data_IF_667730193414
#
_entry.id   IF_667730193414
#
_cell.length_a   1.000
_cell.length_b   1.000
_cell.length_c   1.000
_cell.angle_alpha   90.00
_cell.angle_beta   90.00
_cell.angle_gamma   90.00
#
_symmetry.space_group_name_H-M   'P 1'
#
loop_
_entity.id
_entity.type
_entity.pdbx_description
1 polymer ?
#
# COMPACT_ATOMS: atom_id res chain seq x y z
N UNK A 1 20.70 10.00 -29.52
CA UNK A 1 19.29 8.99 -28.87
C UNK A 1 18.29 10.12 -28.12
N UNK A 2 16.98 10.59 -28.77
CA UNK A 2 16.65 11.95 -28.17
C UNK A 2 15.37 11.06 -27.35
N UNK A 3 15.34 11.63 -26.08
CA UNK A 3 14.62 11.34 -25.01
C UNK A 3 13.10 11.48 -25.28
N UNK A 4 12.43 10.70 -25.43
CA UNK A 4 11.10 10.43 -25.57
C UNK A 4 10.30 11.48 -24.13
N UNK A 5 9.59 12.30 -24.89
CA UNK A 5 8.28 13.09 -24.38
C UNK A 5 7.84 12.56 -23.44
N UNK A 6 7.49 11.39 -23.62
CA UNK A 6 6.95 10.10 -22.55
C UNK A 6 7.66 9.98 -21.36
N UNK A 7 9.23 10.31 -21.05
CA UNK A 7 9.83 9.89 -20.22
C UNK A 7 9.60 11.29 -19.03
N UNK A 8 9.55 12.11 -19.16
CA UNK A 8 9.39 13.24 -18.86
C UNK A 8 7.78 13.59 -18.00
N UNK A 9 6.81 12.90 -18.53
CA UNK A 9 5.36 13.15 -18.26
C UNK A 9 5.51 11.73 -17.07
N UNK A 10 5.75 10.75 -17.09
CA UNK A 10 6.17 9.65 -16.24
C UNK A 10 7.21 8.47 -15.83
N UNK A 11 8.16 9.57 -15.21
CA UNK A 11 9.06 8.96 -14.21
C UNK A 11 9.11 7.24 -14.65
N UNK A 12 10.19 6.81 -15.04
CA UNK A 12 10.55 5.18 -14.62
C UNK A 12 10.36 4.80 -13.35
N UNK A 13 9.63 4.45 -13.00
CA UNK A 13 9.66 3.54 -11.68
C UNK A 13 9.80 3.82 -10.49
N UNK A 14 9.15 5.13 -9.55
CA UNK A 14 8.98 4.96 -8.13
C UNK A 14 9.09 3.76 -7.27
N UNK A 15 10.25 3.32 -6.85
CA UNK A 15 10.70 2.48 -6.00
C UNK A 15 9.92 3.35 -4.64
N UNK A 16 8.63 2.45 -4.09
CA UNK A 16 8.19 3.15 -2.52
C UNK A 16 9.89 2.31 -1.78
N UNK A 17 10.45 3.60 -0.96
CA UNK A 17 11.07 3.56 0.46
C UNK A 17 9.89 2.55 1.46
N UNK A 18 10.57 2.00 2.42
CA UNK A 18 9.72 1.76 3.54
C UNK A 18 9.56 3.06 4.07
N UNK A 19 8.41 3.27 4.85
CA UNK A 19 8.30 3.87 5.72
C UNK A 19 9.16 3.94 7.51
N UNK A 20 9.76 3.19 7.08
CA UNK A 20 11.24 3.16 7.87
C UNK A 20 12.45 3.44 7.54
N UNK A 21 12.61 3.62 6.48
CA UNK A 21 13.88 4.12 6.06
C UNK A 21 13.63 5.96 5.63
N UNK A 22 12.57 6.24 5.46
CA UNK A 22 12.27 8.03 5.51
C UNK A 22 12.27 8.23 7.02
N UNK A 23 12.50 7.98 7.87
CA UNK A 23 12.00 8.25 9.38
C UNK A 23 13.84 8.38 10.02
N UNK A 24 14.73 7.60 9.41
CA UNK A 24 16.10 7.46 9.92
C UNK A 24 16.82 8.36 8.81
N UNK A 25 16.70 8.64 7.54
CA UNK A 25 17.70 9.55 7.52
C UNK A 25 18.03 10.88 7.74
N UNK A 26 19.46 11.03 8.74
CA UNK A 26 20.22 11.99 8.81
C UNK A 26 20.07 13.26 8.42
N UNK A 27 20.14 13.25 6.99
CA UNK A 27 20.25 14.13 6.07
C UNK A 27 18.91 14.98 5.57
N UNK A 28 18.05 14.66 6.26
CA UNK A 28 16.84 15.75 6.30
C UNK A 28 16.88 15.94 7.66
N UNK A 29 17.38 16.04 8.59
CA UNK A 29 17.30 17.47 9.78
C UNK A 29 17.90 18.14 9.12
N UNK A 30 19.27 17.99 8.27
CA UNK A 30 20.08 19.14 8.02
C UNK A 30 19.61 20.09 7.10
N UNK A 31 18.15 19.55 5.99
CA UNK A 31 17.80 20.21 5.10
C UNK A 31 16.52 20.82 5.48
N UNK A 32 16.09 20.45 6.76
CA UNK A 32 15.19 20.93 7.50
C UNK A 32 15.65 22.44 8.22
N UNK A 33 16.59 22.32 9.14
CA UNK A 33 17.60 23.48 9.42
C UNK A 33 17.70 24.34 8.25
N UNK A 34 18.60 23.72 7.24
CA UNK A 34 18.42 25.10 6.09
C UNK A 34 16.79 26.02 6.17
N UNK A 35 15.97 25.13 5.02
CA UNK A 35 14.52 25.80 4.93
C UNK A 35 14.48 26.48 6.24
N UNK A 36 14.30 26.33 7.33
CA UNK A 36 13.83 27.14 8.48
C UNK A 36 15.10 28.25 8.40
N UNK A 37 16.05 28.53 8.43
CA UNK A 37 17.00 29.33 8.32
C UNK A 37 16.41 30.27 7.41
N UNK A 38 16.39 29.81 5.50
CA UNK A 38 16.10 30.71 4.58
C UNK A 38 14.65 31.42 4.61
N UNK A 39 13.89 30.89 4.99
CA UNK A 39 12.62 31.60 5.55
C UNK A 39 12.67 32.93 6.34
N UNK A 40 13.47 32.12 7.62
CA UNK A 40 13.91 33.57 8.81
C UNK A 40 14.45 34.49 8.27
N UNK A 41 15.28 34.22 7.19
CA UNK A 41 15.75 35.55 6.74
C UNK A 41 15.23 36.16 5.80
N UNK A 42 14.48 35.51 4.88
CA UNK A 42 13.45 36.03 3.91
C UNK A 42 12.36 37.36 5.04
N UNK A 43 11.73 36.47 6.49
CA UNK A 43 11.24 37.48 6.53
C UNK A 43 11.79 38.38 7.22
N UNK A 44 12.93 38.38 8.02
CA UNK A 44 13.19 39.56 8.71
C UNK A 44 13.89 40.13 7.20
N UNK A 45 14.51 40.30 5.90
CA UNK A 45 14.56 41.21 4.97
C UNK A 45 13.21 41.61 4.72
N UNK A 46 11.97 41.28 4.54
CA UNK A 46 10.84 42.35 4.61
C UNK A 46 10.67 42.70 5.48
N UNK A 47 10.90 42.69 6.82
CA UNK A 47 10.19 43.60 8.08
C UNK A 47 11.28 44.73 7.56
N UNK A 48 12.86 44.53 7.62
CA UNK A 48 13.92 45.23 7.26
C UNK A 48 13.19 46.64 6.30
N UNK A 49 12.80 45.97 5.09
CA UNK A 49 12.11 46.61 4.20
C UNK A 49 11.75 47.34 4.22
N UNK A 50 9.93 47.21 5.14
CA UNK A 50 8.97 47.67 5.94
C UNK A 50 9.39 48.74 6.63
N UNK A 51 10.52 48.59 7.67
CA UNK A 51 10.63 49.82 8.30
C UNK A 51 11.45 50.66 8.03
N UNK A 52 12.54 50.29 6.81
CA UNK A 52 12.94 51.21 5.67
C UNK A 52 11.91 52.25 5.29
N UNK A 53 10.83 51.39 4.70
CA UNK A 53 10.20 52.44 3.66
C UNK A 53 8.52 53.22 5.01
N UNK A 54 8.88 53.09 5.97
CA UNK A 54 8.45 53.51 7.56
C UNK A 54 8.97 54.72 7.68
N UNK A 55 10.63 54.63 7.94
CA UNK A 55 11.55 56.01 8.15
C UNK A 55 11.60 56.91 6.81
N UNK A 56 11.92 56.35 5.75
CA UNK A 56 11.97 57.04 3.97
C UNK A 56 10.35 57.92 3.77
N UNK A 57 9.27 57.30 4.30
CA UNK A 57 8.13 57.94 4.40
C UNK A 57 7.86 59.56 5.35
N UNK A 58 8.65 59.10 6.41
CA UNK A 58 8.70 60.17 7.93
C UNK A 58 9.17 61.23 7.51
N UNK A 59 10.39 61.06 6.59
CA UNK A 59 11.46 61.64 6.13
C UNK A 59 10.53 62.58 4.94
N UNK A 60 9.87 62.17 4.29
CA UNK A 60 9.32 63.02 3.57
C UNK A 60 8.07 63.57 3.77
N UNK A 61 7.33 63.14 4.82
CA UNK A 61 5.88 63.92 5.50
C UNK A 61 7.16 65.01 6.24
N UNK A 62 8.33 65.52 6.91
CA UNK A 62 8.73 66.62 7.11
C UNK A 62 9.63 66.91 6.46
N UNK A 63 10.04 67.32 4.76
CA UNK A 63 10.40 67.51 3.89
C UNK A 63 9.33 67.67 2.87
N UNK A 64 8.01 67.66 3.10
CA UNK A 64 7.18 68.27 2.17
C UNK A 64 6.50 69.58 3.09
N UNK A 65 6.06 69.17 4.35
CA UNK A 65 6.56 70.93 5.42
C UNK A 65 7.57 71.77 5.11
N UNK A 66 8.28 71.10 4.71
CA UNK A 66 9.17 72.28 4.66
C UNK A 66 9.84 73.19 3.24
N UNK A 67 8.91 72.42 2.55
CA UNK A 67 8.83 72.87 0.82
C UNK A 67 7.50 73.70 0.65
N UNK A 68 6.41 74.46 1.65
CA UNK A 68 5.64 75.09 1.28
C UNK A 68 5.79 76.45 1.89
N UNK A 69 7.15 76.97 1.99
CA UNK A 69 7.82 78.30 2.79
C UNK A 69 8.96 78.74 2.23
N UNK A 70 8.87 78.30 0.64
CA UNK A 70 9.99 79.38 -0.20
C UNK A 70 9.59 79.38 -1.16
N UNK A 71 8.89 80.69 -1.58
CA UNK A 71 8.85 80.82 -2.90
C UNK A 71 8.46 82.72 -3.14
N UNK A 72 8.82 83.39 -2.83
CA UNK A 72 9.20 84.78 -2.77
C UNK A 72 10.32 85.66 -2.79
N UNK A 73 10.95 85.55 -4.40
CA UNK A 73 11.93 86.10 -4.66
C UNK A 73 12.49 86.67 -5.96
N UNK A 74 11.24 87.17 -6.70
CA UNK A 74 11.81 87.86 -7.95
C UNK A 74 12.36 89.48 -7.62
N UNK A 75 13.71 89.41 -7.66
CA UNK A 75 14.52 89.96 -8.31
C UNK A 75 14.17 91.20 -8.82
N UNK A 76 13.60 92.45 -8.66
CA UNK A 76 13.46 93.33 -9.67
C UNK A 76 15.41 93.59 -10.00
N UNK A 77 15.43 93.61 -11.22
CA UNK A 77 17.01 94.21 -12.10
C UNK A 77 16.46 95.65 -12.14
N UNK A 78 16.50 97.13 -11.07
CA UNK A 78 16.99 97.81 -11.79
C UNK A 78 18.10 98.10 -12.28
N UNK A 79 17.65 97.97 -13.80
CA UNK A 79 18.66 98.52 -14.99
C UNK A 79 19.28 100.38 -14.34
N UNK A 80 20.39 100.92 -13.75
CA UNK A 80 20.23 102.42 -13.91
C UNK A 80 20.81 103.01 -14.66
N UNK A 81 20.43 104.65 -15.11
CA UNK A 81 20.17 105.58 -15.38
C UNK A 81 21.39 105.75 -16.38
N UNK A 82 22.48 105.51 -17.37
CA UNK A 82 23.34 106.29 -17.15
C UNK A 82 23.12 107.26 -18.39
N UNK A 83 22.98 108.65 -17.76
CA UNK A 83 22.64 110.35 -17.99
C UNK A 83 24.29 110.77 -18.60
N UNK A 84 24.23 110.65 -19.57
CA UNK A 84 25.19 111.73 -20.57
C UNK A 84 24.77 112.54 -21.56
N UNK A 85 25.28 113.66 -20.51
CA UNK A 85 24.72 115.12 -21.06
C UNK A 85 24.97 115.63 -22.91
N UNK A 86 24.52 116.21 -22.95
CA UNK A 86 24.60 117.80 -24.20
C UNK A 86 25.98 117.80 -24.90
N UNK A 87 25.93 117.77 -26.18
CA UNK A 87 26.24 118.98 -26.87
C UNK A 87 25.38 119.72 -27.73
N UNK A 88 25.12 120.63 -27.02
CA UNK A 88 24.22 121.49 -28.11
C UNK A 88 25.28 122.56 -28.84
N UNK A 89 25.53 122.53 -29.81
CA UNK A 89 25.78 123.35 -30.85
C UNK A 89 25.03 123.68 -31.42
N UNK A 90 24.39 125.00 -31.46
CA UNK A 90 23.64 126.23 -32.43
C UNK A 90 24.91 126.00 -33.58
N UNK A 91 24.13 125.58 -35.06
CA UNK A 91 24.49 126.00 -36.22
C UNK A 91 23.11 126.40 -36.79
N UNK A 92 22.98 128.19 -36.43
CA UNK A 92 21.90 128.74 -36.97
C UNK A 92 22.48 128.72 -38.47
N UNK A 93 22.11 128.22 -39.94
CA UNK A 93 21.89 128.83 -41.12
C UNK A 93 20.74 128.37 -41.73
N UNK A 94 19.72 128.47 -42.24
CA UNK A 94 18.79 128.26 -43.39
C UNK A 94 19.42 127.61 -44.10
N UNK A 95 18.98 126.48 -44.76
CA UNK A 95 18.62 126.14 -45.92
C UNK A 95 17.25 125.50 -46.25
N UNK A 96 16.29 125.80 -47.05
CA UNK A 96 15.05 125.25 -47.21
C UNK A 96 14.92 123.98 -47.05
N UNK A 97 14.35 123.17 -46.77
CA UNK A 97 13.89 121.87 -46.56
C UNK A 97 12.83 121.69 -47.22
N UNK A 98 13.12 120.88 -48.75
CA UNK A 98 12.36 120.74 -49.67
C UNK A 98 12.02 118.90 -49.02
N UNK A 99 11.33 119.35 -47.44
CA UNK A 99 10.77 118.59 -46.80
C UNK A 99 9.46 118.11 -46.86
N UNK A 100 8.59 117.38 -47.50
CA UNK A 100 6.90 117.57 -47.69
C UNK A 100 6.69 117.31 -46.48
N UNK A 101 7.26 117.02 -45.04
CA UNK A 101 6.47 117.03 -43.79
C UNK A 101 7.30 117.85 -42.47
N UNK A 102 6.51 118.51 -41.79
CA UNK A 102 6.94 118.92 -40.44
C UNK A 102 7.80 118.22 -39.86
N UNK A 103 8.13 119.38 -38.97
CA UNK A 103 9.37 118.57 -37.79
C UNK A 103 8.40 117.96 -36.43
N UNK A 104 7.53 118.51 -36.72
CA UNK A 104 6.28 117.64 -35.65
C UNK A 104 5.74 116.26 -36.26
N UNK A 105 4.90 116.37 -37.11
CA UNK A 105 5.16 115.16 -38.21
C UNK A 105 6.00 114.15 -38.30
N UNK A 106 7.12 114.24 -38.47
CA UNK A 106 8.64 113.49 -38.16
C UNK A 106 8.69 113.10 -36.28
N UNK A 107 8.07 113.65 -35.89
CA UNK A 107 8.90 113.59 -34.27
C UNK A 107 7.53 112.62 -33.81
N UNK A 108 6.19 112.54 -34.29
CA UNK A 108 4.71 111.75 -34.35
C UNK A 108 5.13 110.68 -34.71
N UNK A 109 5.88 110.17 -36.21
CA UNK A 109 6.10 109.35 -37.21
C UNK A 109 6.78 108.49 -36.20
N UNK A 110 8.16 109.23 -35.70
CA UNK A 110 8.92 108.25 -34.23
C UNK A 110 8.40 107.62 -33.26
N UNK A 111 7.25 108.41 -32.49
CA UNK A 111 6.70 107.85 -31.77
C UNK A 111 6.03 106.63 -31.75
N UNK A 112 5.43 106.97 -32.78
CA UNK A 112 4.37 105.37 -33.16
C UNK A 112 5.47 104.06 -34.01
N UNK A 113 6.75 105.09 -34.93
CA UNK A 113 6.96 103.58 -35.37
C UNK A 113 8.18 103.01 -34.08
N UNK A 114 8.39 103.74 -32.65
CA UNK A 114 9.05 102.97 -31.26
C UNK A 114 7.96 102.55 -30.96
N UNK A 115 6.51 102.80 -30.58
CA UNK A 115 5.62 101.90 -29.91
C UNK A 115 5.62 100.85 -30.68
N UNK A 116 5.57 100.92 -32.49
CA UNK A 116 4.94 99.50 -32.83
C UNK A 116 6.21 98.51 -32.57
N UNK A 117 7.24 99.11 -32.52
CA UNK A 117 8.77 98.41 -32.60
C UNK A 117 8.46 97.69 -31.15
N UNK A 118 8.53 98.42 -29.82
CA UNK A 118 8.26 97.80 -28.47
C UNK A 118 7.08 96.74 -28.62
N UNK A 119 5.83 97.40 -29.52
CA UNK A 119 4.68 96.16 -28.89
C UNK A 119 4.91 95.11 -29.80
N UNK A 120 5.62 95.07 -31.24
CA UNK A 120 6.14 93.91 -31.28
C UNK A 120 7.32 92.91 -31.14
N UNK A 121 7.84 93.68 -30.05
CA UNK A 121 9.00 93.08 -29.16
C UNK A 121 8.15 92.13 -28.13
N UNK A 122 7.52 92.83 -27.43
CA UNK A 122 6.30 92.20 -26.90
C UNK A 122 5.51 91.31 -26.90
N UNK A 123 4.77 91.30 -28.44
CA UNK A 123 3.86 89.93 -28.88
C UNK A 123 5.40 89.30 -29.38
N UNK A 124 6.34 89.20 -29.47
CA UNK A 124 7.01 88.79 -30.37
C UNK A 124 7.80 87.30 -29.05
N UNK A 125 8.09 87.89 -27.30
CA UNK A 125 8.22 87.66 -26.37
C UNK A 125 6.67 86.89 -26.30
N UNK A 126 6.17 87.06 -25.79
CA UNK A 126 4.39 86.17 -25.76
C UNK A 126 4.51 85.05 -26.81
N UNK A 127 5.19 85.29 -28.12
CA UNK A 127 5.26 84.52 -28.90
C UNK A 127 6.21 82.98 -28.44
N UNK A 128 6.88 83.07 -28.31
CA UNK A 128 8.24 82.81 -27.13
C UNK A 128 7.78 81.66 -25.87
N UNK A 129 6.95 82.60 -24.93
CA UNK A 129 6.84 82.16 -24.03
C UNK A 129 5.98 81.25 -24.27
N UNK A 130 4.91 81.54 -25.11
CA UNK A 130 3.69 80.67 -25.31
C UNK A 130 4.03 79.04 -25.76
N UNK A 131 4.82 79.53 -27.30
CA UNK A 131 6.04 77.91 -28.17
C UNK A 131 6.71 77.71 -26.88
N UNK A 132 7.07 77.85 -25.89
CA UNK A 132 7.74 77.18 -24.66
C UNK A 132 7.14 76.19 -23.83
N UNK A 133 5.67 76.79 -23.33
CA UNK A 133 4.38 76.37 -22.56
C UNK A 133 4.08 75.43 -23.55
N UNK A 134 3.98 75.25 -24.58
CA UNK A 134 3.41 74.11 -25.97
C UNK A 134 4.34 72.83 -25.99
N UNK A 135 5.68 73.18 -25.74
CA UNK A 135 6.55 72.37 -26.29
C UNK A 135 6.85 71.53 -24.22
N UNK A 136 6.85 72.30 -23.51
CA UNK A 136 6.48 71.82 -22.32
C UNK A 136 5.45 70.67 -21.80
N UNK A 137 3.87 71.44 -22.32
CA UNK A 137 2.90 70.68 -22.19
C UNK A 137 3.30 69.39 -23.15
N UNK A 138 3.44 69.32 -24.37
CA UNK A 138 3.52 67.99 -25.19
C UNK A 138 4.74 66.76 -24.58
N UNK A 139 5.43 67.58 -23.88
CA UNK A 139 6.73 66.77 -23.28
C UNK A 139 5.72 66.03 -22.13
N UNK A 140 5.20 67.03 -21.33
CA UNK A 140 4.35 66.00 -20.08
C UNK A 140 3.11 65.03 -20.60
N UNK A 141 2.97 65.67 -22.01
CA UNK A 141 1.65 64.33 -22.35
C UNK A 141 2.31 63.21 -22.82
N UNK A 142 3.57 63.20 -23.48
CA UNK A 142 3.83 62.26 -23.76
C UNK A 142 4.73 61.11 -22.61
N UNK A 143 5.23 61.97 -21.55
CA UNK A 143 5.36 61.10 -20.33
C UNK A 143 4.08 60.43 -19.83
N UNK A 144 2.80 61.39 -19.77
CA UNK A 144 1.79 60.79 -18.80
C UNK A 144 1.31 59.60 -19.89
N UNK A 145 1.45 59.53 -21.32
CA UNK A 145 0.78 58.70 -21.92
C UNK A 145 1.75 57.36 -21.87
N UNK A 146 2.66 57.42 -22.13
CA UNK A 146 3.95 56.31 -22.06
C UNK A 146 3.84 55.86 -20.17
N UNK A 147 3.94 56.78 -19.05
CA UNK A 147 3.33 55.96 -17.78
C UNK A 147 2.01 55.25 -17.69
N UNK A 148 0.98 55.98 -18.37
CA UNK A 148 -0.32 55.11 -18.62
C UNK A 148 -0.51 53.91 -19.63
N UNK A 149 0.24 53.50 -20.39
CA UNK A 149 0.41 52.32 -21.47
C UNK A 149 1.41 51.49 -20.34
N UNK A 150 2.35 52.05 -19.75
CA UNK A 150 3.50 50.98 -18.78
C UNK A 150 1.83 50.29 -17.65
N UNK A 151 1.19 51.15 -17.09
CA UNK A 151 0.48 50.78 -16.21
C UNK A 151 -0.39 49.70 -16.49
N UNK A 152 -0.94 50.25 -17.59
CA UNK A 152 -2.38 49.33 -18.49
C UNK A 152 -1.57 47.74 -18.69
N UNK A 153 -0.29 47.68 -19.14
CA UNK A 153 0.56 46.51 -19.19
C UNK A 153 0.60 45.72 -17.95
N UNK A 154 0.72 46.07 -17.06
CA UNK A 154 0.88 45.99 -15.42
C UNK A 154 -0.47 45.10 -15.14
N UNK A 155 -1.69 46.02 -15.28
CA UNK A 155 -2.68 45.64 -15.33
C UNK A 155 -3.56 44.59 -15.78
N UNK A 156 -3.07 44.40 -16.79
CA UNK A 156 -2.88 43.51 -18.01
C UNK A 156 -2.42 41.96 -17.27
N UNK A 157 -1.18 42.29 -17.03
CA UNK A 157 -0.18 41.32 -16.65
C UNK A 157 -0.77 40.15 -15.47
N UNK A 158 -0.97 41.87 -14.11
CA UNK A 158 -1.70 40.75 -12.84
C UNK A 158 -3.31 40.60 -12.61
N UNK A 159 -4.17 40.65 -13.95
CA UNK A 159 -5.72 40.60 -14.49
C UNK A 159 -4.74 39.00 -14.92
N UNK A 160 -4.14 38.47 -15.77
CA UNK A 160 -3.57 37.18 -16.31
C UNK A 160 -3.24 36.58 -15.02
N UNK A 161 -2.52 36.80 -14.43
CA UNK A 161 -1.85 36.17 -13.08
C UNK A 161 -2.82 35.54 -11.71
N UNK A 162 -4.00 36.62 -11.94
CA UNK A 162 -5.31 36.20 -11.14
C UNK A 162 -6.28 35.51 -11.59
N UNK A 163 -6.36 35.77 -12.97
CA UNK A 163 -7.08 33.98 -13.25
C UNK A 163 -6.59 32.70 -13.18
N UNK A 164 -4.99 32.68 -13.06
CA UNK A 164 -4.52 31.54 -13.78
C UNK A 164 -4.61 30.92 -11.71
N UNK A 165 -4.58 31.70 -11.07
CA UNK A 165 -4.59 31.70 -9.57
C UNK A 165 -5.66 31.61 -8.93
N UNK A 166 -6.97 31.78 -9.78
CA UNK A 166 -8.45 31.42 -9.41
C UNK A 166 -8.61 29.94 -10.21
N UNK A 167 -8.42 29.60 -11.14
CA UNK A 167 -8.52 28.15 -11.83
C UNK A 167 -7.41 27.19 -11.03
N UNK A 168 -6.13 27.61 -10.31
CA UNK A 168 -5.34 26.66 -9.45
C UNK A 168 -6.14 26.70 -8.26
N UNK A 169 -6.99 27.30 -7.37
CA UNK A 169 -7.82 27.75 -6.38
C UNK A 169 -8.71 26.89 -6.63
N UNK A 170 -9.17 26.42 -8.11
CA UNK A 170 -10.82 26.09 -7.84
C UNK A 170 -10.34 24.06 -7.75
N UNK A 171 -9.23 23.96 -8.58
CA UNK A 171 -8.54 22.62 -8.67
C UNK A 171 -7.89 21.94 -8.15
N UNK A 172 -7.50 23.17 -6.32
CA UNK A 172 -7.08 22.34 -5.19
C UNK A 172 -8.11 22.51 -4.77
N UNK A 173 -9.13 22.89 -4.51
CA UNK A 173 -10.63 22.97 -3.76
C UNK A 173 -11.27 21.28 -4.47
N UNK A 174 -11.41 21.37 -5.79
CA UNK A 174 -11.77 20.03 -5.96
C UNK A 174 -11.02 18.82 -5.59
N UNK A 175 -9.48 19.10 -5.70
CA UNK A 175 -8.47 18.14 -5.11
C UNK A 175 -8.86 17.79 -3.67
N UNK A 176 -9.11 18.64 -3.05
CA UNK A 176 -9.20 18.43 -1.39
C UNK A 176 -11.03 18.22 -0.67
N UNK A 177 -11.35 18.12 -1.84
CA UNK A 177 -12.97 17.46 -1.39
C UNK A 177 -12.78 15.79 -2.10
N UNK A 178 -12.41 15.49 -3.24
CA UNK A 178 -12.08 14.42 -3.67
C UNK A 178 -11.05 13.35 -2.63
N UNK A 179 -10.22 14.09 -1.75
CA UNK A 179 -8.75 14.02 -0.74
C UNK A 179 -10.03 13.44 0.22
N UNK A 180 -11.06 14.25 0.86
CA UNK A 180 -11.81 14.39 1.59
C UNK A 180 -12.58 12.78 1.68
N UNK A 181 -13.45 12.67 0.59
CA UNK A 181 -14.29 11.41 0.06
C UNK A 181 -13.28 10.23 -0.04
N UNK A 182 -12.37 10.10 -0.50
CA UNK A 182 -11.26 8.98 -0.43
C UNK A 182 -10.94 8.88 0.89
N UNK A 183 -10.78 9.56 1.90
CA UNK A 183 -10.55 9.69 3.40
C UNK A 183 -11.42 8.78 3.89
N UNK A 184 -12.82 8.75 3.51
CA UNK A 184 -13.93 8.44 4.22
C UNK A 184 -14.49 7.29 3.86
N UNK A 185 -13.90 6.85 2.53
CA UNK A 185 -14.00 5.50 2.09
C UNK A 185 -12.94 4.33 2.65
N UNK A 186 -11.95 4.73 2.60
CA UNK A 186 -11.01 3.90 3.38
C UNK A 186 -11.00 3.64 4.92
N UNK A 187 -11.16 4.67 5.87
CA UNK A 187 -11.92 4.95 7.04
C UNK A 187 -12.91 3.90 7.17
N UNK A 188 -14.33 3.45 5.92
CA UNK A 188 -14.63 2.67 6.13
C UNK A 188 -14.48 1.21 5.50
N UNK A 189 -13.37 1.41 5.06
CA UNK A 189 -12.93 -0.10 4.12
C UNK A 189 -11.89 -0.60 5.57
N UNK A 190 -11.34 0.22 6.29
CA UNK A 190 -10.15 0.14 7.65
C UNK A 190 -11.16 -1.00 8.60
N UNK A 191 -12.10 -0.12 8.61
CA UNK A 191 -13.57 -0.64 9.73
C UNK A 191 -14.15 -2.04 9.81
N UNK A 192 -14.48 -2.39 8.48
CA UNK A 192 -14.84 -3.46 7.86
C UNK A 192 -13.45 -4.72 7.81
N UNK A 193 -12.59 -3.85 7.30
CA UNK A 193 -11.42 -5.30 7.49
C UNK A 193 -10.94 -5.33 8.92
N UNK A 194 -11.20 -4.73 10.07
CA UNK A 194 -10.92 -4.42 11.29
C UNK A 194 -12.08 -5.95 11.92
N UNK A 195 -13.32 -5.36 11.53
CA UNK A 195 -14.59 -6.52 11.60
C UNK A 195 -14.19 -7.69 11.32
N UNK A 196 -13.67 -8.34 10.08
CA UNK A 196 -13.33 -9.04 9.48
C UNK A 196 -12.16 -9.98 10.20
N UNK A 197 -11.53 -9.21 10.71
CA UNK A 197 -10.10 -10.00 10.81
C UNK A 197 -10.51 -10.74 12.93
N UNK A 198 -11.65 -9.50 13.36
CA UNK A 198 -12.08 -10.46 14.63
C UNK A 198 -12.88 -11.38 14.43
N UNK A 199 -13.68 -11.35 13.17
CA UNK A 199 -14.74 -12.86 12.73
C UNK A 199 -13.63 -14.13 12.51
N UNK A 200 -12.36 -13.56 11.55
CA UNK A 200 -11.45 -14.90 11.03
C UNK A 200 -11.04 -15.32 12.66
N UNK A 201 -10.28 -14.23 13.44
CA UNK A 201 -9.71 -14.56 14.84
C UNK A 201 -10.60 -15.36 15.90
N UNK A 202 -12.28 -15.32 15.90
CA UNK A 202 -13.15 -16.37 16.24
C UNK A 202 -13.27 -17.65 15.76
N UNK A 203 -13.14 -17.30 14.14
CA UNK A 203 -13.41 -19.25 13.81
C UNK A 203 -12.16 -19.60 13.62
N UNK A 204 -10.99 -19.03 13.91
CA UNK A 204 -9.73 -19.90 14.33
C UNK A 204 -9.44 -20.30 15.55
N UNK A 205 -9.95 -19.25 16.83
CA UNK A 205 -10.24 -20.26 18.05
C UNK A 205 -11.03 -21.42 18.52
N UNK A 206 -12.14 -21.36 17.45
CA UNK A 206 -13.13 -22.04 17.13
C UNK A 206 -12.80 -23.70 16.73
N UNK A 207 -12.02 -23.58 15.58
CA UNK A 207 -10.97 -24.48 15.09
C UNK A 207 -10.50 -24.93 15.60
N UNK A 208 -9.35 -24.40 16.07
CA UNK A 208 -8.34 -24.87 17.10
C UNK A 208 -9.16 -25.40 18.30
N UNK A 209 -10.27 -25.15 19.00
CA UNK A 209 -10.58 -25.93 20.08
C UNK A 209 -11.38 -27.32 19.48
N UNK A 210 -11.63 -26.97 18.07
CA UNK A 210 -12.39 -28.36 17.37
C UNK A 210 -11.25 -29.43 17.21
N UNK A 211 -10.36 -28.88 16.85
CA UNK A 211 -8.58 -29.71 16.44
C UNK A 211 -8.43 -30.32 17.80
N UNK A 212 -8.14 -29.80 18.66
CA UNK A 212 -7.89 -30.07 20.54
C UNK A 212 -9.29 -31.38 21.07
N UNK A 213 -10.38 -30.98 20.48
CA UNK A 213 -11.32 -32.42 20.61
C UNK A 213 -11.39 -33.48 20.20
N UNK A 214 -10.99 -33.43 18.75
CA UNK A 214 -10.78 -34.24 17.86
C UNK A 214 -9.54 -35.08 18.16
N UNK A 215 -8.25 -34.15 18.46
CA UNK A 215 -6.90 -35.00 18.87
C UNK A 215 -7.05 -35.69 20.49
N UNK A 216 -8.30 -35.28 21.27
CA UNK A 216 -8.47 -36.05 22.31
C UNK A 216 -9.38 -37.56 21.96
N UNK A 217 -10.23 -37.35 21.48
CA UNK A 217 -10.64 -38.27 20.85
C UNK A 217 -9.98 -39.51 20.07
N UNK A 218 -9.06 -39.22 18.90
CA UNK A 218 -8.40 -40.10 18.42
C UNK A 218 -7.39 -40.74 19.53
N UNK A 219 -6.68 -39.97 20.49
CA UNK A 219 -5.72 -40.19 21.87
C UNK A 219 -6.84 -41.55 22.69
N UNK A 220 -8.03 -41.13 22.73
CA UNK A 220 -8.78 -41.97 23.04
C UNK A 220 -9.22 -43.54 22.56
N UNK A 221 -9.73 -43.12 21.34
CA UNK A 221 -9.53 -44.46 20.49
C UNK A 221 -8.51 -45.45 20.13
N UNK A 222 -7.28 -44.55 20.23
CA UNK A 222 -5.80 -45.48 20.20
C UNK A 222 -5.67 -45.91 21.51
N UNK A 223 -6.59 -45.62 22.40
CA UNK A 223 -6.07 -46.05 24.05
C UNK A 223 -7.12 -47.42 24.09
N UNK A 224 -8.39 -47.56 23.46
CA UNK A 224 -9.36 -48.63 23.68
C UNK A 224 -9.03 -49.40 22.44
N UNK A 225 -8.39 -48.91 21.10
CA UNK A 225 -7.65 -50.29 20.46
C UNK A 225 -6.67 -50.94 20.63
N UNK A 226 -5.50 -50.70 21.88
CA UNK A 226 -4.28 -50.92 22.25
C UNK A 226 -4.96 -51.80 23.41
N UNK A 227 -6.20 -51.66 24.07
CA UNK A 227 -6.73 -52.35 24.80
C UNK A 227 -7.32 -53.48 24.30
N UNK A 228 -7.89 -53.33 23.61
CA UNK A 228 -8.76 -54.56 22.54
C UNK A 228 -7.68 -55.23 21.76
N UNK A 229 -6.68 -54.94 21.31
CA UNK A 229 -5.60 -55.79 20.92
C UNK A 229 -5.08 -56.88 21.85
N UNK A 230 -4.59 -55.96 23.29
CA UNK A 230 -4.27 -57.27 24.32
C UNK A 230 -5.38 -57.92 24.86
N UNK A 231 -6.79 -57.88 25.05
CA UNK A 231 -7.81 -58.68 24.84
C UNK A 231 -7.64 -59.69 24.25
N UNK A 232 -7.40 -59.59 22.79
CA UNK A 232 -7.73 -60.35 21.82
C UNK A 232 -6.30 -61.27 21.67
N UNK A 233 -5.06 -61.28 22.32
CA UNK A 233 -3.99 -61.59 22.45
C UNK A 233 -4.03 -62.50 23.68
N UNK A 234 -4.55 -62.12 24.77
CA UNK A 234 -4.88 -62.80 26.04
C UNK A 234 -5.79 -63.81 25.64
N UNK A 235 -6.71 -63.48 25.27
CA UNK A 235 -7.90 -64.67 25.07
C UNK A 235 -7.42 -65.68 23.95
N UNK A 236 -6.64 -65.49 23.01
CA UNK A 236 -5.77 -66.25 21.69
C UNK A 236 -4.91 -66.99 22.61
N UNK A 237 -4.31 -66.87 23.61
CA UNK A 237 -3.34 -67.56 24.33
C UNK A 237 -4.49 -68.72 25.35
N UNK A 238 -4.98 -67.80 26.49
CA UNK A 238 -6.24 -69.06 26.47
C UNK A 238 -7.20 -70.07 25.73
N UNK A 239 -7.33 -69.94 24.52
CA UNK A 239 -7.99 -70.87 24.05
C UNK A 239 -6.83 -71.68 23.09
N UNK A 240 -6.01 -71.45 23.20
CA UNK A 240 -4.68 -72.32 22.68
C UNK A 240 -4.42 -73.36 23.46
N UNK A 241 -3.35 -72.52 24.64
CA UNK A 241 -3.55 -73.38 26.09
C UNK A 241 -4.98 -74.18 26.36
N UNK A 242 -6.19 -73.89 26.07
CA UNK A 242 -7.69 -74.45 26.40
C UNK A 242 -7.51 -75.84 25.78
N UNK A 243 -7.38 -75.11 24.43
CA UNK A 243 -7.39 -76.56 23.42
C UNK A 243 -6.17 -77.47 23.52
N UNK A 244 -5.13 -77.06 23.81
CA UNK A 244 -4.00 -77.58 23.93
C UNK A 244 -4.25 -78.99 25.34
N UNK A 245 -4.59 -78.44 26.29
CA UNK A 245 -5.48 -78.95 27.36
C UNK A 245 -6.10 -79.89 26.80
N UNK A 246 -7.49 -79.96 26.36
CA UNK A 246 -8.36 -80.70 25.62
C UNK A 246 -7.80 -82.22 25.15
N UNK A 247 -6.26 -81.51 23.99
CA UNK A 247 -6.07 -82.46 23.26
C UNK A 247 -5.08 -83.57 24.26
N UNK A 248 -4.28 -83.12 25.22
CA UNK A 248 -3.59 -84.14 25.73
C UNK A 248 -4.95 -85.29 26.74
N UNK A 249 -5.94 -84.73 27.49
CA UNK A 249 -6.74 -85.70 28.15
C UNK A 249 -7.48 -86.53 26.54
N UNK A 250 -7.61 -85.78 25.66
CA UNK A 250 -8.19 -86.77 24.41
C UNK A 250 -7.43 -88.05 24.04
N UNK A 251 -5.80 -87.66 23.79
CA UNK A 251 -4.92 -88.30 23.57
C UNK A 251 -4.43 -89.43 24.84
N UNK A 252 -4.65 -88.80 25.94
CA UNK A 252 -4.72 -90.00 27.25
C UNK A 252 -6.18 -90.88 27.52
N UNK A 253 -7.33 -90.48 27.05
CA UNK A 253 -8.19 -91.20 26.79
C UNK A 253 -8.33 -92.47 25.67
N UNK A 254 -7.58 -92.19 24.51
CA UNK A 254 -7.24 -92.96 23.25
C UNK A 254 -6.32 -93.90 23.55
N UNK A 255 -5.08 -93.37 24.65
CA UNK A 255 -4.33 -94.60 24.75
C UNK A 255 -4.71 -95.64 25.40
N UNK A 256 -5.68 -94.95 26.41
CA UNK A 256 -6.32 -95.98 27.59
C UNK A 256 -6.77 -96.60 26.86
N UNK A 257 -8.06 -96.58 26.21
CA UNK A 257 -9.05 -97.24 24.91
C UNK A 257 -7.95 -98.20 24.55
N UNK A 258 -6.82 -97.65 23.65
CA UNK A 258 -5.90 -98.85 22.35
C UNK A 258 -5.55 -99.59 23.68
N UNK A 259 -4.93 -99.10 24.89
CA UNK A 259 -4.63 -100.19 26.10
C UNK A 259 -5.39 -101.72 26.76
N UNK A 260 -6.71 -101.30 26.73
CA UNK A 260 -7.73 -101.71 26.92
C UNK A 260 -7.84 -103.06 25.74
N UNK A 261 -8.22 -102.43 24.91
CA UNK A 261 -8.31 -102.94 23.45
C UNK A 261 -7.34 -104.01 22.98
N UNK A 262 -5.61 -103.61 23.47
CA UNK A 262 -5.08 -104.71 23.09
C UNK A 262 -4.89 -105.92 24.12
N UNK A 263 -5.35 -105.56 25.51
CA UNK A 263 -5.39 -106.57 26.30
C UNK A 263 -6.60 -107.26 26.39
N UNK A 264 -7.70 -106.88 25.67
CA UNK A 264 -8.71 -107.90 25.62
C UNK A 264 -8.26 -108.45 24.44
N UNK A 265 -7.54 -108.09 23.48
CA UNK A 265 -6.98 -109.32 22.14
C UNK A 265 -6.08 -110.14 22.56
N UNK A 266 -5.21 -110.05 23.17
CA UNK A 266 -4.56 -110.60 24.06
C UNK A 266 -5.10 -111.77 25.02
N UNK A 267 -6.05 -111.89 25.63
CA UNK A 267 -6.94 -112.38 26.36
C UNK A 267 -7.40 -113.46 25.61
N UNK A 268 -8.59 -112.57 24.09
CA UNK A 268 -8.63 -113.62 23.42
C UNK A 268 -7.92 -114.60 22.84
N UNK A 269 -6.82 -113.98 22.36
CA UNK A 269 -5.68 -114.66 22.02
C UNK A 269 -5.29 -116.22 22.58
N UNK A 270 -5.02 -115.73 24.15
CA UNK A 270 -4.97 -116.76 24.89
C UNK A 270 -5.87 -117.68 24.88
N UNK A 271 -7.05 -117.95 24.79
CA UNK A 271 -8.45 -118.13 24.97
C UNK A 271 -8.26 -119.22 24.02
N UNK A 272 -8.15 -118.61 22.69
CA UNK A 272 -7.97 -119.05 21.34
C UNK A 272 -7.14 -120.10 21.18
N UNK A 273 -5.73 -119.80 21.61
CA UNK A 273 -4.74 -120.90 22.01
C UNK A 273 -4.97 -122.11 23.05
N UNK A 274 -5.96 -121.80 23.60
CA UNK A 274 -6.22 -123.13 24.78
C UNK A 274 -7.51 -123.63 24.01
N UNK A 275 -8.46 -123.11 23.49
CA UNK A 275 -9.24 -123.99 22.56
C UNK A 275 -8.89 -124.61 21.24
N UNK A 276 -7.77 -123.96 20.54
CA UNK A 276 -7.20 -124.36 19.47
C UNK A 276 -6.48 -126.04 20.24
N UNK A 277 -5.86 -125.80 21.64
CA UNK A 277 -5.48 -127.27 22.22
C UNK A 277 -6.44 -128.01 22.70
N UNK A 278 -7.35 -127.52 22.69
CA UNK A 278 -8.68 -128.33 23.27
C UNK A 278 -9.37 -128.80 22.17
N UNK A 279 -9.19 -128.53 21.03
CA UNK A 279 -10.24 -128.80 19.85
C UNK A 279 -8.78 -130.21 19.22
N UNK A 280 -7.39 -129.56 19.24
CA UNK A 280 -6.49 -130.96 19.36
C UNK A 280 -6.58 -131.98 19.67
N UNK A 281 -6.25 -131.97 21.30
CA UNK A 281 -6.77 -133.11 22.03
C UNK A 281 -8.02 -133.64 21.71
N UNK A 282 -9.11 -132.98 21.68
CA UNK A 282 -10.80 -133.67 21.14
C UNK A 282 -10.09 -134.36 19.35
N UNK A 283 -9.92 -133.65 18.52
CA UNK A 283 -9.08 -134.34 16.87
C UNK A 283 -8.23 -135.31 17.31
N UNK A 284 -6.99 -135.55 18.09
CA UNK A 284 -6.74 -136.49 18.62
C UNK A 284 -7.42 -137.82 19.31
N UNK A 285 -8.35 -137.14 20.31
CA UNK A 285 -9.18 -138.03 20.93
C UNK A 285 -9.96 -138.94 19.92
N UNK A 286 -10.50 -138.42 19.04
CA UNK A 286 -11.21 -139.19 17.85
C UNK A 286 -10.68 -139.62 17.04
N UNK A 287 -9.53 -139.46 16.62
CA UNK A 287 -8.27 -139.74 16.01
C UNK A 287 -7.97 -141.55 16.62
N UNK A 288 -7.67 -141.22 17.53
CA UNK A 288 -7.26 -142.25 18.34
C UNK A 288 -8.62 -143.69 18.74
N UNK A 289 -9.78 -142.76 18.83
CA UNK A 289 -10.75 -143.50 18.74
C UNK A 289 -11.58 -144.12 17.50
N UNK A 290 -11.45 -143.80 16.15
CA UNK A 290 -11.13 -143.84 14.90
C UNK A 290 -10.41 -145.17 14.92
N UNK A 291 -9.08 -145.08 15.08
CA UNK A 291 -7.78 -145.97 15.06
C UNK A 291 -7.93 -147.51 16.35
N UNK A 292 -8.66 -147.34 17.03
CA UNK A 292 -9.24 -148.13 17.93
C UNK A 292 -10.42 -149.36 17.52
N UNK A 293 -11.45 -148.23 16.89
CA UNK A 293 -12.43 -148.92 15.87
C UNK A 293 -11.75 -149.66 14.43
N UNK A 294 -10.92 -149.17 13.98
CA UNK A 294 -10.22 -150.05 13.10
C UNK A 294 -9.02 -151.29 13.51
N UNK A 295 -9.05 -151.22 14.96
CA UNK A 295 -8.28 -152.79 15.46
C UNK A 295 -8.99 -153.39 16.56
N UNK A 296 -10.25 -153.29 16.52
CA UNK A 296 -11.38 -153.69 17.28
C UNK A 296 -12.64 -154.32 16.32
N UNK A 297 -12.60 -155.50 15.44
CA UNK A 297 -13.53 -155.41 14.69
C UNK A 297 -14.92 -156.00 14.59
N UNK A 298 -16.10 -155.59 14.22
CA UNK A 298 -16.79 -156.43 14.51
C UNK A 298 -18.69 -155.42 14.69
N UNK A 299 -18.75 -155.04 13.25
CA UNK A 299 -20.54 -155.25 13.20
C UNK A 299 -21.20 -153.90 13.61
N UNK A 300 -22.23 -153.61 12.98
CA UNK A 300 -23.17 -153.12 12.80
C UNK A 300 -23.52 -151.38 12.95
N UNK A 301 -24.25 -150.86 11.94
CA UNK A 301 -24.88 -149.52 11.65
C UNK A 301 -25.31 -148.58 12.58
N UNK A 302 -24.95 -147.34 12.61
CA UNK A 302 -25.57 -146.40 13.37
C UNK A 302 -25.83 -145.06 12.24
N UNK A 303 -26.75 -144.82 12.05
CA UNK A 303 -26.71 -143.68 11.30
C UNK A 303 -26.16 -142.34 11.52
N UNK A 304 -25.63 -141.06 10.50
CA UNK A 304 -25.28 -140.11 10.56
C UNK A 304 -26.14 -139.19 10.37
N UNK A 305 -27.35 -138.41 11.39
CA UNK A 305 -28.33 -137.22 11.47
C UNK A 305 -26.62 -136.29 11.37
N UNK A 306 -26.62 -135.96 10.33
CA UNK A 306 -25.98 -134.47 10.33
C UNK A 306 -27.06 -133.16 10.21
N UNK A 307 -27.60 -132.87 11.44
CA UNK A 307 -28.31 -131.88 12.04
C UNK A 307 -27.17 -130.63 11.46
N UNK A 308 -27.23 -129.68 9.99
CA UNK A 308 -26.94 -128.56 9.77
C UNK A 308 -27.60 -127.95 10.94
N UNK A 309 -26.94 -126.50 11.52
CA UNK A 309 -27.77 -126.02 12.05
C UNK A 309 -26.82 -124.56 11.18
N UNK A 310 -27.89 -123.86 10.66
CA UNK A 310 -27.26 -122.73 10.23
C UNK A 310 -27.21 -121.58 10.93
N UNK A 311 -25.71 -121.11 10.52
CA UNK A 311 -25.42 -119.74 11.21
C UNK A 311 -25.23 -118.76 10.69
N UNK A 312 -26.88 -117.98 10.75
CA UNK A 312 -26.74 -116.95 9.75
C UNK A 312 -26.22 -115.69 10.22
N UNK A 313 -25.25 -115.12 9.06
CA UNK A 313 -24.00 -114.57 8.76
C UNK A 313 -24.93 -113.41 8.56
N UNK A 314 -24.82 -112.31 9.62
CA UNK A 314 -25.39 -110.84 9.18
C UNK A 314 -24.05 -110.19 9.29
N UNK A 315 -23.43 -109.86 8.42
CA UNK A 315 -22.31 -108.41 7.77
C UNK A 315 -22.78 -107.21 7.57
N UNK A 316 -21.82 -106.45 8.53
CA UNK A 316 -22.16 -104.90 8.82
C UNK A 316 -22.52 -104.38 7.64
#
# INVERSE_FOLDING_TARGET
>A
MVEHWVAEVFPPKFQFESVEEMLENPELEDAKSQKTNFYGEMYRKVYCEEEGVCQSRKQRSELAQSIEITDNKHTVSSVKVDAKRKIQKRLEREDKSDSLWGESELKMLRRFLQKAKMQNLELAAILESTQDEIKLWKEKYQKLHETEKIEKNAFFCQKKKYEKLKVNYRAVKDDVRRYHANLKITREDYEELKNEKKEVEQLLSETKSELHKEKLKNEVLQGRLKGQKREFEENKKYVEYFLEQQYQLEKGQLQKEIDILREKLEKEKRENDVNKKALQHLRSHFSCLLMKQDNAGGTTAVEKVLSVIDIDYIPM
#
